data_IF_618213486661
#
_entry.id   IF_618213486661
#
_cell.length_a   1.000
_cell.length_b   1.000
_cell.length_c   1.000
_cell.angle_alpha   90.00
_cell.angle_beta   90.00
_cell.angle_gamma   90.00
#
_symmetry.space_group_name_H-M   'P 1'
#
loop_
_entity.id
_entity.type
_entity.pdbx_description
1 polymer ?
#
# COMPACT_ATOMS: atom_id res chain seq x y z
N UNK A 1 5.72 -34.60 45.24
CA UNK A 1 6.83 -32.91 45.22
C UNK A 1 6.55 -32.93 43.57
N UNK A 2 6.29 -31.37 43.35
CA UNK A 2 5.07 -31.17 42.04
C UNK A 2 6.64 -30.29 41.47
N UNK A 3 7.54 -30.56 40.55
CA UNK A 3 8.48 -29.99 39.80
C UNK A 3 7.96 -28.66 39.14
N UNK A 4 8.25 -27.28 39.49
CA UNK A 4 7.73 -26.33 39.01
C UNK A 4 8.90 -26.34 37.86
N UNK A 5 8.68 -26.18 36.66
CA UNK A 5 9.36 -25.54 35.57
C UNK A 5 9.61 -23.74 36.15
N UNK A 6 10.76 -23.99 35.85
CA UNK A 6 11.73 -22.36 35.70
C UNK A 6 11.32 -21.89 34.61
N UNK A 7 11.35 -20.34 34.69
CA UNK A 7 11.05 -19.45 33.88
C UNK A 7 11.77 -19.75 32.49
N UNK A 8 11.43 -20.03 30.96
CA UNK A 8 11.81 -20.29 30.03
C UNK A 8 12.39 -19.65 28.98
N UNK A 9 13.13 -18.84 28.94
CA UNK A 9 14.16 -18.39 28.00
C UNK A 9 13.21 -18.02 26.88
N UNK A 10 12.87 -17.38 26.28
CA UNK A 10 11.80 -17.40 25.20
C UNK A 10 13.00 -17.19 24.12
N UNK A 11 13.12 -17.38 22.87
CA UNK A 11 14.08 -17.41 21.08
C UNK A 11 14.13 -15.81 21.63
N UNK A 12 15.52 -15.66 21.26
CA UNK A 12 16.09 -14.20 21.43
C UNK A 12 15.33 -13.39 20.06
N UNK A 13 15.28 -12.15 20.98
CA UNK A 13 15.00 -11.02 20.17
C UNK A 13 15.49 -10.47 19.15
N UNK A 14 16.67 -11.34 19.04
CA UNK A 14 18.32 -10.60 18.14
C UNK A 14 18.05 -10.39 16.72
N UNK A 15 17.08 -10.83 16.01
CA UNK A 15 16.42 -10.65 14.84
C UNK A 15 15.57 -9.56 14.45
N UNK A 16 14.78 -9.02 15.66
CA UNK A 16 13.91 -7.93 15.58
C UNK A 16 14.95 -6.70 15.82
N UNK A 17 15.94 -6.27 15.61
CA UNK A 17 16.63 -5.13 16.35
C UNK A 17 16.30 -4.07 15.11
N UNK A 18 16.20 -2.50 16.09
CA UNK A 18 15.62 -1.21 14.66
C UNK A 18 16.35 -1.11 13.57
N UNK A 19 17.40 -1.64 13.56
CA UNK A 19 18.12 -1.89 12.43
C UNK A 19 17.29 -2.34 11.13
N UNK A 20 16.84 -3.75 11.64
CA UNK A 20 16.14 -4.14 10.78
C UNK A 20 15.16 -3.94 10.38
N UNK A 21 14.35 -3.29 11.57
CA UNK A 21 12.87 -2.81 11.08
C UNK A 21 12.99 -1.63 9.73
N UNK A 22 14.32 -0.54 10.12
CA UNK A 22 14.43 0.39 9.64
C UNK A 22 14.45 -0.11 7.84
N UNK A 23 15.60 -1.14 8.04
CA UNK A 23 16.03 -1.53 6.32
C UNK A 23 14.55 -2.23 5.83
N UNK A 24 13.80 -2.78 6.63
CA UNK A 24 12.62 -3.88 6.03
C UNK A 24 11.55 -2.17 5.65
N UNK A 25 11.45 -1.47 6.85
CA UNK A 25 10.47 -0.34 6.07
C UNK A 25 11.05 0.53 5.05
N UNK A 26 12.24 1.04 4.52
CA UNK A 26 13.04 1.37 3.32
C UNK A 26 12.88 0.70 2.35
N UNK A 27 13.08 -0.95 2.40
CA UNK A 27 12.67 -1.63 1.05
C UNK A 27 11.42 -1.49 0.95
N UNK A 28 10.07 -1.52 1.29
CA UNK A 28 9.24 -1.64 1.31
C UNK A 28 8.27 -0.24 0.96
N UNK A 29 8.96 0.93 1.42
CA UNK A 29 8.49 2.30 1.14
C UNK A 29 9.25 1.99 -0.77
N UNK A 30 10.24 2.04 -0.84
CA UNK A 30 11.29 2.28 -2.51
C UNK A 30 10.39 1.79 -3.30
N UNK A 31 10.03 0.31 -3.08
CA UNK A 31 8.72 -0.27 -4.16
C UNK A 31 7.85 -0.96 -3.17
N UNK A 32 6.37 -0.79 -3.60
CA UNK A 32 5.56 -1.31 -2.69
C UNK A 32 5.06 -2.91 -3.42
N UNK A 33 5.43 -3.15 -4.35
CA UNK A 33 5.57 -4.77 -4.97
C UNK A 33 6.56 -5.80 -4.67
N UNK A 34 7.25 -5.52 -3.72
CA UNK A 34 8.08 -6.05 -3.54
C UNK A 34 7.36 -7.67 -2.54
N UNK A 35 8.21 -8.57 -2.81
CA UNK A 35 8.41 -9.94 -2.33
C UNK A 35 8.69 -10.15 -0.62
N UNK A 36 8.01 -10.62 0.05
CA UNK A 36 8.68 -11.18 1.44
C UNK A 36 9.85 -11.78 0.95
N UNK A 37 9.57 -12.56 -0.03
CA UNK A 37 11.60 -13.58 -0.38
C UNK A 37 12.14 -13.15 -0.54
N UNK A 38 11.96 -11.39 -1.47
CA UNK A 38 12.96 -11.19 -1.56
C UNK A 38 13.61 -10.10 -0.17
N UNK A 39 12.81 -9.98 0.69
CA UNK A 39 13.08 -9.15 1.87
C UNK A 39 14.05 -10.03 2.64
N UNK A 40 13.45 -11.51 2.84
CA UNK A 40 13.93 -12.40 3.30
C UNK A 40 15.63 -13.52 2.65
N UNK A 41 15.53 -12.44 1.51
CA UNK A 41 17.08 -13.12 0.69
C UNK A 41 18.02 -12.01 1.20
N UNK A 42 17.43 -10.80 1.27
CA UNK A 42 18.48 -9.70 1.15
C UNK A 42 18.83 -9.53 2.54
N UNK A 43 18.00 -9.95 3.83
CA UNK A 43 18.53 -9.46 5.34
C UNK A 43 19.00 -11.01 5.74
N UNK A 44 18.47 -12.22 4.75
CA UNK A 44 19.23 -13.48 5.58
C UNK A 44 17.77 -13.61 6.56
N UNK A 45 17.12 -13.37 6.57
CA UNK A 45 15.76 -13.41 8.19
C UNK A 45 14.96 -14.07 7.65
N UNK A 46 14.61 -14.95 8.47
CA UNK A 46 13.05 -15.99 7.98
C UNK A 46 11.80 -15.06 7.97
N UNK A 47 11.27 -15.47 6.82
CA UNK A 47 9.65 -15.16 6.32
C UNK A 47 8.84 -14.61 7.37
N UNK A 48 9.02 -15.48 8.55
CA UNK A 48 7.95 -15.31 9.74
C UNK A 48 8.52 -14.32 10.39
N UNK A 49 9.97 -13.69 10.49
CA UNK A 49 9.71 -13.21 11.20
C UNK A 49 9.79 -11.41 10.68
N UNK A 50 10.36 -11.70 9.48
CA UNK A 50 9.55 -10.32 8.23
C UNK A 50 8.70 -9.79 8.39
N UNK A 51 7.51 -11.43 8.09
CA UNK A 51 6.44 -10.87 8.38
C UNK A 51 5.53 -10.18 9.49
N UNK A 52 6.56 -11.00 10.56
CA UNK A 52 5.88 -10.24 12.30
C UNK A 52 6.75 -9.02 12.10
N UNK A 53 7.60 -9.01 11.83
CA UNK A 53 7.73 -6.98 11.61
C UNK A 53 6.99 -6.15 10.83
N UNK A 54 6.69 -7.01 9.44
CA UNK A 54 5.78 -6.06 8.73
C UNK A 54 4.49 -5.64 9.62
N UNK A 55 3.65 -6.84 9.70
CA UNK A 55 2.52 -6.90 10.42
C UNK A 55 2.51 -6.02 11.70
N UNK A 56 3.09 -6.06 12.96
CA UNK A 56 3.09 -6.21 14.37
C UNK A 56 4.13 -4.80 14.64
N UNK A 57 5.13 -4.55 13.87
CA UNK A 57 6.08 -3.52 14.47
C UNK A 57 5.61 -2.11 13.60
N UNK A 58 5.40 -2.78 11.97
CA UNK A 58 5.04 -1.22 11.05
C UNK A 58 4.08 -1.10 11.06
N UNK A 59 2.80 -2.28 11.47
CA UNK A 59 1.53 -1.85 11.38
C UNK A 59 1.03 -2.19 9.60
N UNK A 60 1.95 -2.49 9.07
CA UNK A 60 1.39 -2.61 7.37
C UNK A 60 0.49 -3.67 6.74
N UNK A 61 -0.36 -3.32 6.00
CA UNK A 61 -0.88 -4.85 5.42
C UNK A 61 -0.66 -4.90 3.96
N UNK A 62 -0.85 -6.13 3.50
CA UNK A 62 -0.93 -5.91 2.34
C UNK A 62 -2.14 -6.24 1.59
N UNK A 63 -2.24 -4.98 0.14
CA UNK A 63 -3.16 -4.45 -0.38
C UNK A 63 -2.74 -5.42 -1.78
N UNK A 64 -3.84 -5.86 -2.46
CA UNK A 64 -4.00 -6.17 -3.88
C UNK A 64 -3.86 -4.99 -4.61
N UNK A 65 -3.17 -4.87 -5.96
CA UNK A 65 -3.20 -4.00 -6.89
C UNK A 65 -4.57 -3.89 -7.45
N UNK A 66 -5.32 -2.45 -7.79
CA UNK A 66 -6.63 -2.56 -8.08
C UNK A 66 -6.56 -2.55 -9.65
N UNK A 67 -7.05 -3.05 -10.63
CA UNK A 67 -7.11 -3.56 -12.04
C UNK A 67 -7.10 -2.26 -12.83
N UNK A 68 -6.89 -1.43 -13.27
CA UNK A 68 -6.84 -0.09 -14.61
C UNK A 68 -6.97 -0.45 -16.17
N UNK A 69 -8.02 -0.04 -16.42
CA UNK A 69 -8.60 0.00 -17.66
C UNK A 69 -7.73 0.10 -18.67
N UNK A 70 -6.75 1.06 -18.79
CA UNK A 70 -5.26 1.83 -19.46
C UNK A 70 -4.52 2.71 -18.96
N UNK A 71 -3.30 2.43 -19.16
CA UNK A 71 -1.91 3.04 -18.74
C UNK A 71 -1.77 4.28 -19.67
N UNK A 72 -2.51 5.11 -19.00
CA UNK A 72 -2.35 6.92 -19.61
C UNK A 72 -1.03 7.32 -20.00
N UNK A 73 -0.91 8.11 -21.14
CA UNK A 73 0.57 8.68 -21.49
C UNK A 73 -0.02 10.07 -20.61
N UNK A 74 1.42 10.97 -20.60
CA UNK A 74 1.26 12.44 -19.84
C UNK A 74 -0.20 13.04 -20.57
N UNK A 75 0.08 13.35 -21.94
CA UNK A 75 -0.94 14.16 -22.26
C UNK A 75 -2.53 13.77 -22.26
N UNK A 76 -2.14 12.47 -22.33
CA UNK A 76 -4.05 12.18 -21.66
C UNK A 76 -4.40 12.41 -20.03
N UNK A 77 -3.50 11.89 -19.16
CA UNK A 77 -3.41 12.63 -17.86
C UNK A 77 -3.37 13.98 -18.12
N UNK A 78 -3.10 15.01 -18.66
CA UNK A 78 -3.33 16.40 -18.24
C UNK A 78 -4.30 16.79 -18.83
N UNK A 79 -5.00 15.90 -20.42
CA UNK A 79 -6.13 16.54 -20.89
C UNK A 79 -7.59 16.00 -19.77
N UNK A 80 -7.02 15.11 -18.71
CA UNK A 80 -8.51 14.67 -18.12
C UNK A 80 -8.38 15.41 -16.68
N UNK A 81 -7.10 16.26 -16.75
CA UNK A 81 -6.90 16.94 -15.46
C UNK A 81 -7.55 18.49 -16.47
N UNK A 82 -6.91 18.87 -16.94
CA UNK A 82 -8.06 20.04 -18.12
C UNK A 82 -9.54 19.98 -17.77
N UNK A 83 -9.77 18.92 -18.46
CA UNK A 83 -11.52 18.82 -18.72
C UNK A 83 -12.30 18.60 -17.36
N UNK A 84 -11.82 17.76 -16.00
CA UNK A 84 -12.30 17.86 -15.17
C UNK A 84 -12.21 19.20 -14.66
N UNK A 85 -11.30 20.21 -14.63
CA UNK A 85 -11.24 21.54 -13.69
C UNK A 85 -12.12 22.18 -14.35
N UNK A 86 -12.61 22.36 -16.00
CA UNK A 86 -13.64 22.67 -16.24
C UNK A 86 -15.10 22.39 -16.33
N UNK A 87 -14.96 21.12 -16.40
CA UNK A 87 -16.49 20.49 -15.78
C UNK A 87 -16.58 21.16 -13.86
N UNK A 88 -15.38 21.03 -13.39
CA UNK A 88 -16.11 21.15 -11.62
C UNK A 88 -15.90 22.69 -11.56
N UNK A 89 -15.47 23.97 -12.61
CA UNK A 89 -16.27 25.18 -12.93
C UNK A 89 -17.31 25.25 -13.15
N UNK A 90 -18.41 24.56 -13.72
CA UNK A 90 -19.26 24.77 -14.62
C UNK A 90 -20.34 23.96 -13.07
N UNK A 91 -19.91 23.13 -12.73
CA UNK A 91 -21.10 22.58 -11.87
C UNK A 91 -19.99 23.48 -10.19
N UNK A 92 -19.96 23.89 -10.27
CA UNK A 92 -19.72 25.43 -8.90
C UNK A 92 -20.38 26.31 -9.26
N UNK A 93 -20.66 26.97 -10.83
CA UNK A 93 -21.33 27.64 -10.69
C UNK A 93 -22.71 28.21 -10.62
N UNK A 94 -23.56 26.61 -11.26
CA UNK A 94 -24.51 26.48 -11.23
C UNK A 94 -24.94 24.94 -11.88
N UNK A 95 -24.53 24.13 -10.00
CA UNK A 95 -24.83 22.54 -10.71
C UNK A 95 -26.50 22.27 -10.92
N UNK A 96 -27.24 22.57 -10.28
CA UNK A 96 -28.61 22.04 -10.76
C UNK A 96 -29.24 22.41 -11.76
N UNK A 97 -28.92 23.37 -12.67
CA UNK A 97 -29.06 23.46 -13.93
C UNK A 97 -28.03 23.12 -14.58
N UNK A 98 -27.02 22.79 -14.32
CA UNK A 98 -25.85 22.06 -15.15
C UNK A 98 -26.39 20.57 -15.26
N UNK A 99 -26.78 19.56 -14.21
CA UNK A 99 -27.06 18.55 -14.25
C UNK A 99 -28.53 18.41 -14.92
N UNK A 100 -29.24 19.26 -14.80
CA UNK A 100 -30.31 18.84 -15.36
C UNK A 100 -30.69 18.88 -17.34
N UNK A 101 -29.05 19.52 -17.67
CA UNK A 101 -29.06 19.53 -18.86
C UNK A 101 -28.15 18.54 -19.24
N UNK A 102 -27.07 18.17 -18.36
CA UNK A 102 -26.60 16.41 -18.93
C UNK A 102 -27.06 14.97 -19.34
N UNK A 103 -27.14 15.02 -20.43
CA UNK A 103 -27.32 13.55 -21.05
C UNK A 103 -26.33 12.64 -21.79
N UNK A 104 -25.98 11.56 -21.28
CA UNK A 104 -24.93 10.78 -21.41
C UNK A 104 -25.51 9.37 -21.96
N UNK A 105 -24.93 8.76 -23.19
CA UNK A 105 -25.35 7.59 -23.45
C UNK A 105 -23.94 6.44 -23.42
N UNK A 106 -23.35 5.57 -23.57
CA UNK A 106 -22.84 4.53 -23.86
C UNK A 106 -23.26 2.81 -24.37
N UNK A 107 -22.74 2.56 -25.14
CA UNK A 107 -22.55 1.25 -25.71
C UNK A 107 -22.00 0.14 -25.02
N UNK A 108 -22.57 -0.97 -24.19
CA UNK A 108 -22.08 -1.82 -24.03
C UNK A 108 -21.77 -2.78 -24.86
#
# INVERSE_FOLDING_TARGET
MSTKDGERSGCPKEVVTDENIKKIHKMVLNDRKFKLNEITDTLKISTEHVHHVIHEYLGMRKLCAKWVPRELTFDHKQRRVNDSEQFLKMIKRNEPKFLRRYVTMDKT
#
